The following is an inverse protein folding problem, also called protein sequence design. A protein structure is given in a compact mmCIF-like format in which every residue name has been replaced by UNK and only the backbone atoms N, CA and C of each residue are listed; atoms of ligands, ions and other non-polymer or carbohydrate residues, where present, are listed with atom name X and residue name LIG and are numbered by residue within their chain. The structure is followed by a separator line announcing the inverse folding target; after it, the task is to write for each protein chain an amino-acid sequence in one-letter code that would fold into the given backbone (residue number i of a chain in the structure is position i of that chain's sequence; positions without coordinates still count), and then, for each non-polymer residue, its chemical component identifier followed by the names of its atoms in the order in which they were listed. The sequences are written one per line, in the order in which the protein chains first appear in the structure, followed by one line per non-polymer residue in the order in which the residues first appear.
data_IF_041255576333
#
_entry.id   IF_041255576333
#
_cell.length_a   1.000
_cell.length_b   1.000
_cell.length_c   1.000
_cell.angle_alpha   90.00
_cell.angle_beta   90.00
_cell.angle_gamma   90.00
#
_symmetry.space_group_name_H-M   'P 1'
#
loop_
_entity.id
_entity.type
_entity.pdbx_description
1 polymer ?
#
# COMPACT_ATOMS: atom_id res chain seq x y z
N UNK A 1 -4.81 35.53 10.88
CA UNK A 1 -5.65 35.80 11.02
C UNK A 1 -7.08 35.16 10.45
N UNK A 2 -7.43 34.57 9.26
CA UNK A 2 -8.34 33.51 8.94
C UNK A 2 -8.86 32.87 9.92
N UNK A 3 -8.13 32.03 10.94
CA UNK A 3 -8.95 30.70 11.86
C UNK A 3 -9.50 31.26 13.12
N UNK A 4 -9.28 32.25 13.44
CA UNK A 4 -10.35 32.94 14.58
C UNK A 4 -11.68 33.26 13.84
N UNK A 5 -11.82 33.45 12.74
CA UNK A 5 -13.31 33.95 12.50
C UNK A 5 -13.74 33.01 11.99
N UNK A 6 -12.96 31.98 10.70
CA UNK A 6 -13.55 30.88 10.06
C UNK A 6 -12.79 29.60 10.59
N UNK A 7 -13.36 29.02 11.83
CA UNK A 7 -12.88 27.76 12.78
C UNK A 7 -13.45 26.78 11.86
N UNK A 8 -11.95 26.19 11.30
CA UNK A 8 -12.03 24.05 10.99
C UNK A 8 -12.70 23.48 12.24
N UNK A 9 -13.50 23.06 12.22
CA UNK A 9 -14.06 21.94 13.33
C UNK A 9 -12.97 20.74 13.59
N UNK A 10 -12.28 20.53 14.99
CA UNK A 10 -10.90 19.91 15.25
C UNK A 10 -9.91 21.02 14.83
N UNK A 11 -9.41 21.66 14.22
CA UNK A 11 -8.09 22.47 13.48
C UNK A 11 -7.61 23.23 14.87
N UNK A 12 -6.70 23.11 15.77
CA UNK A 12 -6.62 23.59 16.66
C UNK A 12 -5.75 25.62 16.33
N UNK A 13 -5.81 26.20 17.01
CA UNK A 13 -5.65 27.60 16.67
C UNK A 13 -3.85 28.05 16.83
N UNK A 14 -3.61 27.03 17.78
CA UNK A 14 -1.98 26.85 17.97
C UNK A 14 -0.94 25.99 17.49
N UNK A 15 -0.19 25.61 17.07
CA UNK A 15 0.48 24.41 17.01
C UNK A 15 0.49 23.48 17.82
N UNK A 16 0.07 22.33 16.96
CA UNK A 16 0.50 21.04 17.84
C UNK A 16 1.83 20.98 18.45
N UNK A 17 2.21 20.51 20.04
CA UNK A 17 3.30 20.45 20.25
C UNK A 17 3.79 19.23 19.57
N UNK A 18 3.64 18.43 19.11
CA UNK A 18 4.44 17.23 18.69
C UNK A 18 5.41 17.91 17.15
N UNK A 19 5.16 19.37 16.67
CA UNK A 19 5.56 19.90 15.93
C UNK A 19 7.19 20.40 16.03
N UNK A 20 6.83 20.53 17.33
CA UNK A 20 8.12 20.24 18.21
C UNK A 20 9.29 19.57 18.86
N UNK A 21 10.51 19.57 19.25
CA UNK A 21 11.31 18.92 20.17
C UNK A 21 10.71 19.24 21.37
N UNK A 22 10.93 18.07 22.02
CA UNK A 22 11.63 16.93 21.99
C UNK A 22 10.41 15.75 21.69
N UNK A 23 9.07 16.44 21.33
CA UNK A 23 7.96 15.34 20.96
C UNK A 23 7.81 14.84 19.59
N UNK A 24 9.05 15.85 18.56
CA UNK A 24 8.90 15.63 17.14
C UNK A 24 9.92 14.14 17.27
N UNK A 25 11.35 14.42 17.87
CA UNK A 25 12.16 13.47 17.90
C UNK A 25 11.62 11.94 18.42
N UNK A 26 10.69 11.93 19.70
CA UNK A 26 10.28 10.72 19.85
C UNK A 26 9.15 10.54 18.93
N UNK A 27 8.31 10.91 17.91
CA UNK A 27 7.63 10.73 17.33
C UNK A 27 8.51 9.46 15.93
N UNK A 28 9.63 10.43 15.69
CA UNK A 28 10.36 10.18 14.85
C UNK A 28 10.93 8.71 14.96
N UNK A 29 11.50 8.53 16.04
CA UNK A 29 11.79 7.09 16.99
C UNK A 29 11.24 5.89 16.76
N UNK A 30 9.80 6.44 16.90
CA UNK A 30 8.51 5.40 17.09
C UNK A 30 8.32 5.42 14.98
N UNK A 31 9.21 5.69 14.95
CA UNK A 31 8.79 5.71 13.13
C UNK A 31 7.11 5.99 12.84
N UNK A 32 6.44 6.93 13.40
CA UNK A 32 5.43 7.76 13.11
C UNK A 32 5.55 8.93 12.11
N UNK A 33 6.54 9.01 11.11
CA UNK A 33 6.94 10.13 10.31
C UNK A 33 5.36 10.48 9.72
N UNK A 34 4.80 9.43 8.77
CA UNK A 34 3.59 9.93 8.37
C UNK A 34 2.44 10.76 9.28
N UNK A 35 1.96 10.41 10.28
CA UNK A 35 1.29 10.62 11.29
C UNK A 35 1.99 12.06 11.38
N UNK A 36 3.17 12.66 11.61
CA UNK A 36 3.26 13.70 11.48
C UNK A 36 3.60 14.81 10.96
N UNK A 37 3.51 13.94 9.55
CA UNK A 37 3.39 14.53 8.27
C UNK A 37 1.99 14.77 7.51
N UNK A 38 0.86 14.24 7.62
CA UNK A 38 -0.56 14.15 7.87
C UNK A 38 -1.15 14.95 8.73
N UNK A 39 -1.06 15.53 9.58
CA UNK A 39 -1.19 16.69 10.62
C UNK A 39 -0.29 17.53 10.13
N UNK A 40 0.74 17.59 10.04
CA UNK A 40 1.23 18.84 9.53
C UNK A 40 0.36 19.84 8.29
N UNK A 41 0.62 18.88 7.28
CA UNK A 41 -0.72 19.24 6.09
C UNK A 41 -2.02 19.76 6.95
N UNK A 42 -2.76 18.76 7.74
CA UNK A 42 -3.94 19.38 8.12
C UNK A 42 -3.66 20.59 8.92
N UNK A 43 -3.09 20.63 9.56
CA UNK A 43 -2.98 21.83 10.32
C UNK A 43 -2.62 23.12 9.23
N UNK A 44 -1.00 23.34 8.97
CA UNK A 44 -0.97 24.41 7.98
C UNK A 44 -1.57 24.65 6.82
N UNK A 45 -0.93 25.25 6.17
CA UNK A 45 -1.36 25.63 4.96
C UNK A 45 0.04 25.39 3.95
N UNK A 46 -0.16 24.77 2.62
CA UNK A 46 1.30 24.48 2.10
C UNK A 46 1.82 25.38 1.97
N UNK A 47 1.97 26.51 1.86
CA UNK A 47 3.18 27.97 1.42
C UNK A 47 3.33 28.23 2.68
N UNK A 48 3.23 28.07 4.05
CA UNK A 48 3.21 28.55 5.40
C UNK A 48 5.15 27.99 5.14
N UNK A 49 5.52 29.05 5.54
CA UNK A 49 7.16 28.75 6.11
C UNK A 49 7.27 27.69 7.34
N UNK A 50 6.57 27.72 8.14
CA UNK A 50 6.62 26.60 9.30
C UNK A 50 6.20 25.38 8.83
N UNK A 51 5.33 25.35 7.90
CA UNK A 51 5.21 23.65 7.31
C UNK A 51 6.09 23.26 6.79
N UNK A 52 7.15 24.22 5.20
CA UNK A 52 7.90 24.00 5.19
C UNK A 52 9.08 23.41 5.69
N UNK A 53 9.53 24.17 6.94
CA UNK A 53 10.69 23.93 7.58
C UNK A 53 10.11 22.68 8.35
N UNK A 54 8.90 22.39 8.76
CA UNK A 54 8.96 21.14 9.44
C UNK A 54 9.23 20.06 8.90
N UNK A 55 8.49 19.75 7.60
CA UNK A 55 8.72 18.67 6.50
C UNK A 55 10.01 18.81 5.96
N UNK A 56 11.09 19.44 5.55
CA UNK A 56 12.13 19.61 5.65
C UNK A 56 13.29 19.11 6.83
N UNK A 57 12.66 19.27 7.53
CA UNK A 57 13.59 18.55 9.16
C UNK A 57 13.17 17.41 9.40
N UNK A 58 12.21 16.89 9.26
CA UNK A 58 11.15 15.31 8.99
C UNK A 58 12.26 14.73 7.99
N UNK A 59 12.56 14.77 6.58
CA UNK A 59 12.97 14.38 5.90
C UNK A 59 14.43 14.10 5.89
N UNK A 60 15.26 15.37 6.91
CA UNK A 60 16.82 15.22 6.60
C UNK A 60 16.80 14.13 7.69
N UNK A 61 16.22 14.47 8.87
CA UNK A 61 16.15 13.09 10.01
C UNK A 61 16.00 11.99 9.17
N UNK A 62 14.80 11.48 8.19
CA UNK A 62 14.38 10.49 7.91
C UNK A 62 15.87 9.73 7.02
N UNK A 63 16.43 10.81 6.42
CA UNK A 63 17.95 10.54 5.29
C UNK A 63 18.85 9.92 6.04
N UNK A 64 19.07 10.66 7.45
CA UNK A 64 20.01 10.29 8.22
C UNK A 64 19.60 8.96 9.32
N UNK A 65 18.19 8.48 9.48
CA UNK A 65 18.01 7.12 9.43
C UNK A 65 18.45 6.27 8.83
N UNK A 66 17.38 6.28 7.29
CA UNK A 66 17.26 5.49 5.79
C UNK A 66 16.28 4.79 6.00
N UNK A 67 15.60 5.55 6.86
CA UNK A 67 14.16 4.41 7.14
C UNK A 67 13.24 4.61 5.65
N UNK A 68 13.45 4.94 4.37
CA UNK A 68 12.59 5.40 3.56
C UNK A 68 11.28 4.44 3.50
N UNK A 69 11.56 3.27 4.07
CA UNK A 69 10.02 2.16 3.88
C UNK A 69 9.05 3.07 4.78
N UNK A 70 9.24 3.62 5.79
CA UNK A 70 7.82 4.23 6.58
C UNK A 70 7.10 5.42 5.61
N UNK A 71 7.47 6.45 4.24
CA UNK A 71 7.31 6.96 3.47
C UNK A 71 7.12 6.37 2.06
N UNK A 72 7.76 5.32 1.94
CA UNK A 72 7.32 4.93 0.68
C UNK A 72 6.01 4.41 -0.22
N UNK A 73 5.07 4.37 0.79
CA UNK A 73 3.53 3.92 0.34
C UNK A 73 3.03 4.88 0.61
N UNK A 74 3.27 6.46 0.74
CA UNK A 74 2.74 7.14 1.39
C UNK A 74 2.58 8.44 0.43
N UNK A 75 1.38 8.97 0.61
CA UNK A 75 1.53 10.26 -0.39
C UNK A 75 2.84 11.79 -0.51
N UNK A 76 3.16 11.39 0.95
CA UNK A 76 4.48 12.04 0.79
C UNK A 76 5.96 11.48 0.51
N UNK A 77 6.26 10.75 -0.05
CA UNK A 77 6.91 9.57 -0.61
C UNK A 77 7.45 10.57 -2.34
N UNK A 78 6.45 11.42 -2.89
CA UNK A 78 6.72 12.03 -3.96
C UNK A 78 7.32 13.03 -3.63
N UNK A 79 7.06 14.19 -2.26
CA UNK A 79 7.27 15.40 -1.91
C UNK A 79 9.14 14.86 -1.30
N UNK A 80 9.63 14.19 -0.87
CA UNK A 80 10.95 13.08 -0.44
C UNK A 80 11.39 13.44 -1.45
N UNK A 81 10.80 12.01 -2.25
CA UNK A 81 12.08 12.20 -3.57
C UNK A 81 12.19 13.63 -4.28
N UNK A 82 11.02 14.63 -4.60
CA UNK A 82 11.50 15.77 -5.31
C UNK A 82 12.44 16.67 -4.73
N UNK A 83 11.92 16.70 -2.80
CA UNK A 83 12.95 17.41 -2.12
C UNK A 83 14.72 16.96 -2.57
N UNK A 84 15.06 15.53 -2.29
CA UNK A 84 15.84 14.85 -2.38
C UNK A 84 17.15 15.30 -3.93
N UNK A 85 15.96 15.21 -5.00
CA UNK A 85 16.29 15.38 -6.29
C UNK A 85 16.42 16.75 -6.37
N UNK A 86 15.95 17.55 -6.10
CA UNK A 86 16.23 19.21 -6.21
C UNK A 86 17.49 19.60 -5.34
N UNK A 87 18.12 19.52 -4.36
CA UNK A 87 19.26 18.99 -3.39
C UNK A 87 20.75 18.52 -4.05
N UNK A 88 20.07 17.43 -5.15
CA UNK A 88 21.21 16.94 -5.68
C UNK A 88 21.54 15.48 -4.40
N UNK A 89 20.73 15.48 -3.35
CA UNK A 89 21.14 14.14 -2.83
C UNK A 89 20.26 13.20 -2.64
N UNK A 90 21.00 12.53 -3.91
CA UNK A 90 19.62 11.11 -4.59
C UNK A 90 20.64 9.95 -3.91
N UNK A 91 21.85 9.61 -3.82
CA UNK A 91 22.86 8.46 -3.48
C UNK A 91 21.95 7.49 -2.48
N UNK A 92 21.29 7.85 -1.30
CA UNK A 92 20.62 7.06 -0.52
C UNK A 92 19.47 6.56 -0.86
N UNK A 93 18.49 7.56 -1.44
CA UNK A 93 17.27 6.81 -1.94
C UNK A 93 17.55 5.38 -3.22
N UNK A 94 18.86 6.15 -3.62
CA UNK A 94 19.19 4.97 -4.97
C UNK A 94 19.86 3.71 -3.90
N UNK A 95 20.78 3.71 -2.96
CA UNK A 95 21.03 2.46 -1.98
C UNK A 95 19.69 1.83 -1.76
N UNK A 96 18.51 2.61 -1.64
CA UNK A 96 17.53 1.95 -1.00
C UNK A 96 16.68 1.10 -1.72
N UNK A 97 16.64 1.59 -3.18
CA UNK A 97 16.20 1.19 -4.22
C UNK A 97 16.75 0.00 -4.70
N UNK A 98 18.39 0.16 -5.05
CA UNK A 98 19.42 -0.83 -4.99
C UNK A 98 19.46 -1.82 -3.97
N UNK A 99 19.28 -2.00 -2.90
CA UNK A 99 19.19 -2.85 -1.61
C UNK A 99 18.34 -3.78 -2.18
N UNK A 100 17.23 -3.33 -2.44
CA UNK A 100 16.04 -4.15 -2.80
C UNK A 100 15.82 -4.65 -4.58
N UNK A 101 16.40 -4.59 -5.32
CA UNK A 101 16.26 -5.20 -6.92
C UNK A 101 16.13 -4.17 -7.57
N UNK A 102 15.63 -3.07 -6.77
CA UNK A 102 14.68 -2.30 -8.00
C UNK A 102 15.26 -1.42 -8.86
N UNK A 103 15.46 -1.62 -10.22
CA UNK A 103 16.33 -1.40 -11.05
C UNK A 103 16.04 0.11 -11.93
N UNK A 104 14.28 -0.55 -12.32
CA UNK A 104 13.31 0.13 -12.60
C UNK A 104 13.21 1.88 -11.86
N UNK A 105 12.72 1.54 -10.96
CA UNK A 105 12.94 2.88 -9.85
C UNK A 105 13.76 3.62 -10.02
N UNK A 106 15.02 3.26 -9.63
CA UNK A 106 16.48 3.82 -9.62
C UNK A 106 16.71 4.37 -10.78
N UNK A 107 16.28 3.55 -12.33
CA UNK A 107 16.25 4.37 -13.66
C UNK A 107 15.02 5.28 -13.66
N UNK A 108 14.26 5.87 -13.47
CA UNK A 108 12.96 6.52 -13.10
C UNK A 108 13.49 7.53 -12.11
N UNK A 109 14.35 7.48 -11.46
CA UNK A 109 15.04 8.46 -10.28
C UNK A 109 16.36 9.03 -11.01
N UNK A 110 17.36 8.29 -11.89
CA UNK A 110 18.06 9.09 -12.28
C UNK A 110 17.09 9.88 -13.88
N UNK A 111 16.58 9.54 -14.31
CA UNK A 111 15.71 10.58 -15.39
C UNK A 111 15.47 11.17 -14.80
N UNK A 112 14.44 11.53 -13.74
CA UNK A 112 13.93 12.52 -12.66
C UNK A 112 15.00 13.42 -12.47
N UNK A 113 15.93 13.16 -12.48
CA UNK A 113 17.51 13.95 -12.31
C UNK A 113 18.12 14.33 -12.94
N UNK A 114 17.73 13.90 -14.32
CA UNK A 114 18.62 14.80 -15.43
C UNK A 114 17.61 15.79 -15.99
N UNK A 115 16.61 15.62 -15.93
CA UNK A 115 15.09 16.68 -16.42
C UNK A 115 15.78 17.29 -15.34
N UNK A 116 16.21 17.65 -14.08
CA UNK A 116 16.02 18.78 -13.25
C UNK A 116 17.07 18.98 -13.44
N UNK A 117 18.43 18.77 -13.60
CA UNK A 117 19.99 19.09 -14.02
C UNK A 117 20.27 19.20 -15.14
N UNK A 118 20.04 19.80 -16.23
CA UNK A 118 20.42 19.05 -17.37
C UNK A 118 21.44 19.59 -17.92
N UNK A 119 22.48 20.01 -17.42
CA UNK A 119 24.26 20.41 -17.58
C UNK A 119 24.89 18.99 -17.28
N UNK A 120 24.09 17.92 -16.67
CA UNK A 120 24.72 16.67 -16.27
C UNK A 120 25.51 15.95 -17.50
N UNK A 121 26.07 15.76 -17.23
CA UNK A 121 26.88 15.15 -18.59
C UNK A 121 26.63 13.74 -18.99
N UNK A 122 25.26 13.26 -18.53
CA UNK A 122 25.00 11.85 -19.14
C UNK A 122 23.74 12.24 -20.02
N UNK A 123 23.98 11.42 -21.34
CA UNK A 123 23.07 11.15 -22.76
C UNK A 123 22.32 9.89 -21.82
N UNK A 124 20.62 10.10 -21.57
CA UNK A 124 19.64 9.19 -21.99
C UNK A 124 18.51 8.87 -23.20
N UNK A 125 19.16 7.82 -23.93
CA UNK A 125 18.15 8.04 -25.08
C UNK A 125 16.78 7.32 -24.52
N UNK A 126 15.55 7.47 -24.75
CA UNK A 126 14.54 6.66 -24.57
C UNK A 126 14.17 5.35 -24.80
N UNK A 127 15.29 4.71 -25.49
CA UNK A 127 15.71 2.94 -25.90
C UNK A 127 16.80 2.30 -25.00
N UNK A 128 17.12 3.37 -24.56
CA UNK A 128 18.26 2.86 -23.30
C UNK A 128 17.85 1.81 -22.20
N UNK A 129 18.15 0.34 -21.96
CA UNK A 129 17.75 -0.78 -20.91
C UNK A 129 18.10 0.42 -19.53
N UNK A 130 17.11 0.14 -18.63
CA UNK A 130 17.45 0.70 -17.25
C UNK A 130 18.67 0.06 -16.41
N UNK A 131 19.23 -0.59 -16.67
CA UNK A 131 20.27 -1.01 -15.92
C UNK A 131 21.24 -0.50 -17.06
N UNK A 132 21.35 0.13 -17.99
CA UNK A 132 22.35 0.85 -18.80
C UNK A 132 22.08 2.22 -17.90
N UNK A 133 21.41 2.69 -18.19
CA UNK A 133 20.78 3.77 -17.34
C UNK A 133 21.52 4.11 -15.93
N UNK A 134 21.45 3.30 -15.26
CA UNK A 134 21.84 3.02 -13.65
C UNK A 134 23.59 3.12 -13.74
N UNK A 135 24.04 2.02 -14.27
CA UNK A 135 25.66 1.97 -14.57
C UNK A 135 26.21 3.34 -15.12
N UNK A 136 25.52 3.68 -15.89
CA UNK A 136 26.42 5.33 -16.85
C UNK A 136 26.27 6.14 -15.67
N UNK A 137 25.15 5.89 -15.42
CA UNK A 137 24.96 7.06 -14.45
C UNK A 137 26.43 7.12 -12.80
N UNK A 138 26.21 5.69 -12.53
CA UNK A 138 27.99 5.04 -11.29
C UNK A 138 28.50 5.62 -11.89
N UNK A 139 29.03 5.44 -13.65
CA UNK A 139 30.80 5.78 -13.76
C UNK A 139 30.79 6.89 -13.81
N UNK A 140 29.76 8.01 -14.11
CA UNK A 140 29.85 9.11 -14.56
C UNK A 140 30.30 9.95 -12.85
N UNK A 141 29.21 9.55 -12.39
CA UNK A 141 29.29 10.03 -10.50
C UNK A 141 30.27 9.45 -9.65
N UNK A 142 31.63 9.62 -9.91
CA UNK A 142 32.84 8.64 -9.71
C UNK A 142 32.42 9.60 -7.79
N UNK A 143 32.00 10.79 -7.55
CA UNK A 143 31.67 10.79 -6.26
C UNK A 143 30.47 10.61 -5.38
N UNK A 144 29.97 9.75 -6.28
CA UNK A 144 28.88 9.02 -4.97
C UNK A 144 29.24 7.83 -4.71
N UNK A 145 30.33 6.85 -5.62
CA UNK A 145 31.04 5.77 -5.78
C UNK A 145 30.61 5.06 -4.43
N UNK A 146 31.35 5.99 -3.51
CA UNK A 146 31.45 5.78 -2.23
C UNK A 146 30.19 5.50 -1.35
N UNK A 147 29.18 6.40 -1.45
CA UNK A 147 27.86 6.60 -0.73
C UNK A 147 27.01 5.26 -1.56
N UNK A 148 27.48 5.08 -2.73
CA UNK A 148 26.57 3.80 -3.45
C UNK A 148 27.04 2.52 -3.23
N UNK A 149 26.99 2.02 -1.96
CA UNK A 149 27.86 0.59 -1.90
C UNK A 149 26.70 -0.38 -1.98
N UNK A 150 25.30 -0.47 -1.65
CA UNK A 150 24.42 -1.48 -1.77
C UNK A 150 23.94 -1.55 -3.22
N UNK A 151 23.69 -0.57 -3.94
CA UNK A 151 23.65 -0.48 -5.58
C UNK A 151 24.59 -1.22 -6.01
N UNK A 152 26.13 -0.02 -5.76
CA UNK A 152 27.51 -1.69 -6.53
C UNK A 152 27.49 -3.26 -6.08
N UNK A 153 27.33 -3.39 -4.94
CA UNK A 153 26.74 -4.62 -4.71
C UNK A 153 25.90 -5.51 -5.21
N UNK A 154 24.38 -4.80 -5.52
CA UNK A 154 23.48 -5.58 -6.13
C UNK A 154 24.33 -5.56 -8.26
N UNK A 155 24.62 -4.61 -8.02
CA UNK A 155 25.04 -4.35 -9.86
C UNK A 155 25.69 -5.19 -9.98
N UNK A 156 26.58 -5.68 -9.15
CA UNK A 156 27.79 -7.06 -8.95
C UNK A 156 27.51 -8.61 -8.89
N UNK A 157 26.72 -8.14 -7.09
CA UNK A 157 26.54 -10.02 -6.78
C UNK A 157 25.13 -10.14 -7.03
N UNK A 158 24.06 -9.20 -7.53
CA UNK A 158 22.41 -9.61 -7.27
C UNK A 158 22.21 -9.51 -6.26
N UNK A 159 22.83 -9.39 -5.36
CA UNK A 159 21.99 -9.46 -3.78
C UNK A 159 20.97 -8.48 -3.45
N UNK A 160 19.95 -9.35 -3.16
CA UNK A 160 18.89 -8.16 -2.44
C UNK A 160 18.69 -8.42 -1.10
N UNK A 161 18.53 -7.78 -0.52
CA UNK A 161 18.31 -7.69 1.28
C UNK A 161 16.50 -7.71 0.87
N UNK A 162 16.43 -9.10 1.94
CA UNK A 162 15.12 -9.38 1.71
C UNK A 162 13.65 -8.13 2.43
N UNK A 163 12.96 -7.38 1.81
CA UNK A 163 12.30 -6.64 2.17
C UNK A 163 11.60 -6.74 3.26
N UNK A 164 12.06 -6.03 4.57
CA UNK A 164 10.81 -6.73 5.25
C UNK A 164 9.57 -6.68 5.31
N UNK A 165 8.81 -5.67 4.25
CA UNK A 165 7.67 -5.14 3.80
C UNK A 165 6.83 -6.75 2.61
N UNK A 166 7.85 -7.40 3.02
CA UNK A 166 7.42 -8.63 1.73
C UNK A 166 6.79 -9.68 2.59
N UNK A 167 7.37 -9.72 3.98
CA UNK A 167 7.22 -11.24 4.86
C UNK A 167 5.70 -10.67 5.43
N UNK A 168 5.50 -9.83 5.55
CA UNK A 168 4.22 -9.80 6.02
C UNK A 168 2.91 -10.35 4.79
N UNK A 169 2.87 -10.17 3.80
CA UNK A 169 2.15 -10.51 2.37
C UNK A 169 2.04 -12.02 2.29
N UNK A 170 3.41 -13.09 2.60
CA UNK A 170 3.27 -14.36 2.88
C UNK A 170 2.91 -14.64 4.43
N UNK A 171 1.82 -14.59 4.56
CA UNK A 171 0.55 -16.06 5.19
C UNK A 171 -0.03 -14.75 6.29
N UNK A 172 -1.16 -14.88 5.66
CA UNK A 172 -2.57 -14.72 6.43
C UNK A 172 -3.35 -14.99 4.94
N UNK A 173 -3.47 -16.26 4.34
CA UNK A 173 -4.61 -16.55 3.61
C UNK A 173 -5.74 -16.32 4.43
N UNK A 174 -6.49 -15.29 4.72
CA UNK A 174 -7.84 -15.42 4.64
C UNK A 174 -8.21 -16.30 3.82
N UNK A 175 -8.54 -17.55 4.70
CA UNK A 175 -9.32 -18.67 3.83
C UNK A 175 -10.61 -17.85 3.95
N UNK A 176 -11.32 -17.03 2.53
CA UNK A 176 -12.55 -17.30 2.51
C UNK A 176 -13.26 -18.39 3.00
N UNK A 177 -14.43 -18.39 3.71
CA UNK A 177 -14.58 -19.99 4.59
C UNK A 177 -15.98 -19.33 3.52
N UNK A 178 -16.24 -20.81 3.11
CA UNK A 178 -17.36 -20.52 1.92
C UNK A 178 -18.66 -20.37 3.05
N UNK A 179 -19.41 -19.02 2.46
CA UNK A 179 -20.75 -18.94 2.97
C UNK A 179 -21.43 -19.63 3.08
N UNK A 180 -21.32 -20.19 4.38
CA UNK A 180 -22.53 -21.29 4.89
C UNK A 180 -23.60 -20.75 4.79
N UNK A 181 -24.64 -21.64 3.70
CA UNK A 181 -26.08 -21.61 4.23
C UNK A 181 -26.52 -22.20 4.96
N UNK A 182 -27.63 -21.40 6.04
CA UNK A 182 -28.33 -22.18 6.63
C UNK A 182 -29.50 -22.88 6.35
N UNK A 183 -29.38 -24.24 6.21
CA UNK A 183 -30.13 -24.66 5.83
C UNK A 183 -31.12 -25.71 7.27
N UNK A 184 -32.87 -26.44 7.01
CA UNK A 184 -32.82 -26.63 8.35
C UNK A 184 -31.89 -28.68 8.43
N UNK A 185 -31.63 -28.80 7.33
CA UNK A 185 -31.08 -30.18 7.46
C UNK A 185 -29.63 -30.09 7.79
N UNK A 186 -29.01 -28.52 7.88
CA UNK A 186 -27.65 -28.49 7.94
C UNK A 186 -27.16 -28.35 8.96
N UNK A 187 -28.06 -27.25 9.86
CA UNK A 187 -28.09 -26.73 11.08
C UNK A 187 -27.57 -27.36 12.29
N UNK A 188 -27.61 -29.08 12.24
CA UNK A 188 -27.29 -29.73 13.19
C UNK A 188 -26.12 -30.28 13.00
N UNK A 189 -25.35 -30.30 11.41
CA UNK A 189 -24.72 -31.13 11.21
C UNK A 189 -22.89 -30.28 11.39
N UNK A 190 -21.74 -30.65 10.72
CA UNK A 190 -20.86 -30.49 11.23
C UNK A 190 -20.50 -29.92 9.70
N UNK A 191 -21.92 -29.53 8.95
CA UNK A 191 -21.51 -28.63 7.45
C UNK A 191 -22.28 -27.34 7.98
N UNK A 192 -22.50 -27.49 9.02
CA UNK A 192 -23.33 -25.90 9.73
C UNK A 192 -23.07 -25.29 10.25
N UNK A 193 -23.39 -23.88 10.91
CA UNK A 193 -22.42 -23.17 11.74
C UNK A 193 -21.76 -23.79 12.88
N UNK A 194 -22.06 -24.15 13.22
CA UNK A 194 -21.19 -24.71 14.65
C UNK A 194 -19.81 -25.81 14.09
N UNK A 195 -19.83 -26.63 13.04
CA UNK A 195 -18.90 -27.19 12.44
C UNK A 195 -18.36 -28.33 13.23
N UNK A 196 -17.64 -28.71 13.83
CA UNK A 196 -17.32 -29.90 14.51
C UNK A 196 -17.24 -29.68 16.12
N UNK A 197 -17.78 -28.87 16.56
CA UNK A 197 -19.04 -28.53 18.08
C UNK A 197 -20.06 -28.89 17.74
N UNK A 198 -20.92 -29.16 16.80
CA UNK A 198 -22.33 -30.37 16.76
C UNK A 198 -22.13 -31.75 17.41
N UNK A 199 -20.92 -32.17 17.62
CA UNK A 199 -20.44 -33.31 17.78
C UNK A 199 -21.03 -33.24 20.01
N UNK A 200 -20.61 -32.39 20.54
CA UNK A 200 -20.56 -32.29 21.61
C UNK A 200 -21.56 -31.76 22.09
N UNK A 201 -22.59 -30.88 21.00
CA UNK A 201 -24.12 -30.50 22.05
C UNK A 201 -24.75 -30.42 20.64
N UNK A 202 -26.39 -30.74 21.32
CA UNK A 202 -27.51 -31.89 20.34
C UNK A 202 -28.37 -29.77 20.32
N UNK A 203 -28.48 -29.78 19.69
CA UNK A 203 -29.41 -28.74 19.34
C UNK A 203 -30.65 -29.15 18.96
N UNK A 204 -31.76 -28.22 19.63
CA UNK A 204 -33.52 -28.68 19.27
C UNK A 204 -33.40 -27.60 18.54
N UNK A 205 -34.20 -27.69 17.39
CA UNK A 205 -35.13 -26.95 16.39
C UNK A 205 -36.38 -26.89 17.29
N UNK A 206 -36.76 -25.76 17.93
CA UNK A 206 -37.86 -25.59 18.07
C UNK A 206 -39.17 -24.71 16.88
N UNK A 207 -39.82 -25.53 16.27
CA UNK A 207 -41.12 -24.80 15.38
C UNK A 207 -41.58 -24.35 16.24
N UNK A 208 -42.04 -22.87 15.72
CA UNK A 208 -42.86 -21.90 15.63
C UNK A 208 -44.48 -22.62 15.90
N UNK A 209 -45.64 -22.19 16.27
CA UNK A 209 -46.72 -22.74 16.57
C UNK A 209 -47.49 -22.83 15.34
N UNK A 210 -46.72 -21.60 14.78
CA UNK A 210 -48.16 -21.59 12.75
C UNK A 210 -46.96 -22.74 11.93
N UNK A 211 -46.41 -23.47 12.16
CA UNK A 211 -45.85 -24.45 11.27
C UNK A 211 -45.79 -25.86 11.39
N UNK A 212 -46.39 -26.04 12.93
CA UNK A 212 -47.46 -27.43 12.99
C UNK A 212 -48.73 -27.05 12.64
N UNK A 213 -49.36 -25.86 12.51
CA UNK A 213 -50.83 -26.09 11.44
C UNK A 213 -50.81 -26.33 10.27
N UNK A 214 -49.75 -25.97 9.35
CA UNK A 214 -49.52 -26.38 8.32
C UNK A 214 -48.86 -27.61 7.53
N UNK A 215 -48.33 -28.06 8.32
CA UNK A 215 -48.30 -29.76 8.05
C UNK A 215 -49.46 -30.67 7.97
N UNK A 216 -50.19 -30.03 9.29
CA UNK A 216 -51.70 -31.03 8.81
C UNK A 216 -52.67 -30.33 7.93
N UNK A 217 -52.60 -29.82 6.47
CA UNK A 217 -53.11 -28.71 5.84
C UNK A 217 -52.60 -29.47 4.37
N UNK A 218 -51.81 -29.71 4.55
CA UNK A 218 -50.74 -30.07 2.89
C UNK A 218 -50.79 -31.52 2.74
N UNK A 219 -51.70 -32.01 2.75
CA UNK A 219 -52.50 -33.57 1.84
C UNK A 219 -53.63 -33.24 1.34
N UNK A 220 -52.77 -32.50 0.12
CA UNK A 220 -53.60 -32.00 -1.30
C UNK A 220 -53.40 -31.39 -2.07
N UNK A 221 -52.32 -31.12 -3.24
CA UNK A 221 -52.17 -30.18 -4.55
C UNK A 221 -51.34 -30.58 -4.95
N UNK A 222 -51.85 -31.18 -6.62
CA UNK A 222 -51.00 -31.51 -7.49
C UNK A 222 -50.53 -30.77 -8.33
N UNK A 223 -49.60 -30.89 -8.65
CA UNK A 223 -48.79 -30.18 -9.92
C UNK A 223 -48.88 -29.37 -10.81
N UNK A 224 -48.50 -27.76 -10.95
CA UNK A 224 -48.51 -26.93 -12.30
C UNK A 224 -47.20 -26.73 -12.43
N UNK A 225 -46.63 -27.40 -13.71
CA UNK A 225 -44.96 -26.82 -14.11
C UNK A 225 -45.49 -25.62 -14.95
N UNK A 226 -44.73 -24.89 -14.61
CA UNK A 226 -44.64 -23.53 -15.38
C UNK A 226 -43.09 -23.46 -16.19
N UNK A 227 -43.01 -23.71 -17.47
CA UNK A 227 -41.55 -23.52 -17.86
C UNK A 227 -41.14 -22.29 -17.77
N UNK A 228 -39.69 -21.75 -17.48
CA UNK A 228 -38.93 -20.81 -17.67
C UNK A 228 -37.98 -20.96 -18.37
N UNK A 229 -37.02 -20.93 -19.60
CA UNK A 229 -35.50 -21.50 -19.47
C UNK A 229 -34.80 -20.10 -19.39
N UNK A 230 -33.70 -21.01 -19.15
CA UNK A 230 -32.41 -20.08 -18.52
C UNK A 230 -31.85 -19.75 -20.15
N UNK A 231 -31.62 -18.66 -21.09
CA UNK A 231 -30.57 -18.38 -22.00
C UNK A 231 -29.09 -18.56 -21.33
N UNK A 232 -28.54 -19.09 -22.17
CA UNK A 232 -26.84 -19.28 -22.48
C UNK A 232 -26.04 -18.01 -23.24
N UNK A 233 -25.40 -17.80 -22.84
CA UNK A 233 -24.95 -16.93 -23.86
C UNK A 233 -23.46 -17.65 -24.32
N UNK A 234 -23.63 -16.97 -25.59
CA UNK A 234 -22.68 -18.00 -26.79
C UNK A 234 -21.46 -17.70 -26.62
N UNK A 235 -20.23 -18.02 -26.57
CA UNK A 235 -18.94 -17.91 -27.23
C UNK A 235 -18.34 -17.50 -28.61
N UNK A 236 -18.08 -16.76 -28.89
CA UNK A 236 -18.05 -16.73 -30.83
C UNK A 236 -16.55 -17.09 -30.47
N UNK A 237 -15.71 -18.00 -31.27
CA UNK A 237 -14.82 -18.18 -32.01
C UNK A 237 -14.42 -17.54 -33.23
N UNK A 238 -13.54 -16.98 -33.98
CA UNK A 238 -13.69 -16.70 -35.31
C UNK A 238 -13.07 -17.87 -35.69
N UNK A 239 -13.48 -17.82 -37.49
CA UNK A 239 -12.86 -19.12 -37.91
C UNK A 239 -11.67 -19.01 -39.18
N UNK A 240 -10.49 -19.36 -39.16
CA UNK A 240 -9.58 -19.20 -40.65
C UNK A 240 -10.13 -19.28 -41.93
N UNK A 241 -9.53 -18.52 -42.66
CA UNK A 241 -9.48 -18.20 -44.04
C UNK A 241 -9.45 -19.33 -45.36
N UNK A 242 -10.33 -19.39 -46.66
CA UNK A 242 -10.11 -19.88 -47.36
C UNK A 242 -10.47 -18.42 -48.64
#
# INVERSE_FOLDING_TARGET
MNRTYYEKPNRPVFPPPVFEDPYLQNALDKKEHEFVLDWACWFYEPDDPAYIRLVLRIFDRLVEAGDFDVLHSTRHFGTLVFYLALNGNIPPLLNYFGARGRIQDCAKLVRLQKILHPDWRFAINSSDSDLKIVTDFVKENSRYREQLKDLNAFLRDGTVIPSTSQNDEQVTKHQVLPKTTVDASNIRGSGGPLGELSQEYDVQLVKSEDETAKENQSGTRQERRGRFKRQQSKTNNPKPDE
#
